data_IF_468779963260
#
_entry.id   IF_468779963260
#
_cell.length_a   1.000
_cell.length_b   1.000
_cell.length_c   1.000
_cell.angle_alpha   90.00
_cell.angle_beta   90.00
_cell.angle_gamma   90.00
#
_symmetry.space_group_name_H-M   'P 1'
#
loop_
_entity.id
_entity.type
_entity.pdbx_description
1 polymer ?
#
# COMPACT_ATOMS: atom_id res chain seq x y z
N UNK A 1 0.93 10.36 -4.92
CA UNK A 1 1.64 8.99 -5.01
C UNK A 1 0.71 8.43 -6.24
N UNK A 2 1.47 7.27 -6.85
CA UNK A 2 0.57 6.52 -8.23
C UNK A 2 0.52 5.53 -7.17
N UNK A 3 -0.70 5.30 -7.82
CA UNK A 3 -2.19 3.86 -7.70
C UNK A 3 -1.74 3.19 -6.35
N UNK A 4 -2.03 3.25 -5.31
CA UNK A 4 -1.65 2.81 -4.39
C UNK A 4 -2.22 1.31 -4.48
N UNK A 5 -3.45 1.14 -4.77
CA UNK A 5 -3.76 -0.33 -5.00
C UNK A 5 -3.20 -1.30 -5.89
N UNK A 6 -2.48 -1.02 -7.31
CA UNK A 6 -1.61 -1.19 -7.81
C UNK A 6 -0.13 -1.45 -7.48
N UNK A 7 0.22 -0.75 -6.61
CA UNK A 7 2.02 -0.90 -6.11
C UNK A 7 1.74 -2.39 -5.05
N UNK A 8 0.86 -2.61 -4.45
CA UNK A 8 0.84 -3.98 -3.52
C UNK A 8 1.73 -5.26 -3.78
N UNK A 9 2.61 -5.37 -3.22
CA UNK A 9 3.64 -6.47 -3.60
C UNK A 9 3.52 -7.64 -2.62
N UNK A 10 2.90 -8.92 -3.77
CA UNK A 10 1.61 -9.74 -2.81
C UNK A 10 2.54 -11.14 -2.06
N UNK A 11 4.42 -10.51 -2.35
CA UNK A 11 5.19 -11.60 -1.83
C UNK A 11 5.25 -10.66 -0.12
N UNK A 12 5.78 -9.47 -0.17
CA UNK A 12 5.81 -8.58 1.17
C UNK A 12 4.32 -9.05 1.87
N UNK A 13 3.35 -8.56 1.28
CA UNK A 13 1.84 -8.35 2.52
C UNK A 13 2.14 -10.13 2.97
N UNK A 14 2.20 -11.01 2.31
CA UNK A 14 2.11 -13.11 2.50
C UNK A 14 3.08 -12.52 3.88
N UNK A 15 3.86 -12.08 3.35
CA UNK A 15 5.63 -12.24 4.74
C UNK A 15 4.36 -11.45 5.94
N UNK A 16 4.07 -10.15 5.91
CA UNK A 16 2.99 -9.42 6.74
C UNK A 16 2.28 -10.50 7.49
N UNK A 17 1.14 -10.67 6.73
CA UNK A 17 0.11 -11.55 7.50
C UNK A 17 1.38 -12.30 8.13
N UNK A 18 1.76 -13.13 7.75
CA UNK A 18 2.32 -14.31 8.40
C UNK A 18 3.35 -13.78 9.93
N UNK A 19 3.90 -12.67 9.95
CA UNK A 19 4.46 -12.17 11.20
C UNK A 19 3.13 -11.62 12.07
N UNK A 20 2.55 -11.12 11.62
CA UNK A 20 0.87 -11.10 11.88
C UNK A 20 0.05 -12.10 12.91
N UNK A 21 0.73 -13.34 12.39
CA UNK A 21 -0.24 -14.80 12.98
C UNK A 21 -0.89 -15.61 12.34
N UNK A 22 -1.45 -15.08 10.99
CA UNK A 22 -2.28 -15.56 10.13
C UNK A 22 -1.57 -17.28 10.00
N UNK A 23 -2.62 -18.38 10.29
CA UNK A 23 -2.47 -19.47 10.12
C UNK A 23 -2.03 -19.82 8.74
N UNK A 24 -1.43 -20.97 8.90
CA UNK A 24 -0.86 -21.65 7.37
C UNK A 24 -2.19 -21.72 6.15
N UNK A 25 -3.29 -21.84 6.44
CA UNK A 25 -4.41 -22.19 5.81
C UNK A 25 -4.87 -20.79 5.23
N UNK A 26 -4.89 -19.76 5.86
CA UNK A 26 -5.19 -18.36 5.54
C UNK A 26 -4.32 -17.72 5.14
N UNK A 27 -3.00 -17.81 4.77
CA UNK A 27 -2.05 -17.51 4.06
C UNK A 27 -1.76 -18.64 2.82
N UNK A 28 -3.16 -19.37 2.99
CA UNK A 28 -2.44 -20.14 1.13
C UNK A 28 -3.98 -19.94 0.61
N UNK A 29 -5.41 -19.62 1.32
CA UNK A 29 -5.86 -18.72 0.89
C UNK A 29 -5.64 -17.25 0.12
N UNK A 30 -4.82 -16.63 0.78
CA UNK A 30 -4.11 -15.30 0.72
C UNK A 30 -3.63 -15.69 -0.55
N UNK A 31 -2.55 -16.71 -0.94
CA UNK A 31 -1.44 -16.77 -1.88
C UNK A 31 -2.64 -17.39 -2.97
N UNK A 32 -3.47 -18.32 -3.01
CA UNK A 32 -4.41 -18.35 -4.39
C UNK A 32 -5.53 -16.70 -4.68
N UNK A 33 -5.94 -15.95 -3.69
CA UNK A 33 -6.01 -14.45 -3.92
C UNK A 33 -5.12 -13.73 -5.39
N UNK A 34 -4.50 -14.09 -4.99
CA UNK A 34 -2.96 -13.22 -6.09
C UNK A 34 -2.61 -13.94 -6.85
N UNK A 35 -2.92 -15.44 -7.25
CA UNK A 35 -2.27 -16.13 -8.06
C UNK A 35 -2.86 -15.74 -9.13
N UNK A 36 -2.03 -16.03 -10.42
CA UNK A 36 -1.95 -15.90 -11.90
C UNK A 36 -3.67 -15.25 -12.21
N UNK A 37 -3.64 -13.52 -11.97
CA UNK A 37 -4.38 -12.93 -12.13
C UNK A 37 -4.23 -11.98 -13.84
N UNK A 38 -5.13 -12.44 -14.61
CA UNK A 38 -5.42 -12.01 -16.07
C UNK A 38 -5.90 -10.80 -16.17
N UNK A 39 -5.46 -9.57 -16.63
CA UNK A 39 -6.21 -8.11 -17.02
C UNK A 39 -6.06 -8.20 -18.68
N UNK A 40 -7.37 -7.64 -19.17
CA UNK A 40 -6.75 -7.07 -20.15
C UNK A 40 -8.19 -5.48 -20.45
N UNK A 41 -7.90 -4.83 -21.59
CA UNK A 41 -8.61 -3.33 -21.49
C UNK A 41 -10.07 -3.66 -22.63
N UNK A 42 -10.85 -3.73 -22.63
CA UNK A 42 -11.69 -3.18 -23.72
C UNK A 42 -12.33 -2.05 -24.32
N UNK A 43 -12.22 -1.82 -25.03
CA UNK A 43 -12.77 -0.25 -25.78
C UNK A 43 -14.02 -0.28 -27.01
N UNK A 44 -15.38 -0.55 -26.86
CA UNK A 44 -16.41 -0.64 -27.15
C UNK A 44 -16.29 -2.36 -28.02
N UNK A 45 -16.13 -2.29 -29.10
CA UNK A 45 -16.20 -3.62 -29.74
C UNK A 45 -13.95 -4.33 -29.66
N UNK A 46 -13.17 -3.52 -29.74
CA UNK A 46 -11.63 -4.03 -29.40
C UNK A 46 -11.60 -4.33 -28.17
N UNK A 47 -11.05 -5.35 -28.82
CA UNK A 47 -10.23 -6.12 -26.68
C UNK A 47 -8.59 -6.06 -27.00
N UNK A 48 -7.82 -5.67 -26.23
CA UNK A 48 -6.53 -6.06 -25.59
C UNK A 48 -6.10 -7.61 -25.83
N UNK A 49 -4.57 -7.70 -25.81
CA UNK A 49 -4.33 -9.16 -25.41
C UNK A 49 -4.25 -8.97 -23.53
N UNK A 50 -4.60 -10.68 -23.56
CA UNK A 50 -4.49 -10.74 -21.78
C UNK A 50 -3.06 -10.80 -21.50
N UNK A 51 -3.07 -9.78 -20.57
CA UNK A 51 -1.82 -9.88 -19.74
C UNK A 51 -1.58 -10.20 -18.13
N UNK A 52 -0.95 -10.66 -17.90
CA UNK A 52 -0.65 -10.98 -16.13
C UNK A 52 -0.48 -10.09 -15.50
N UNK A 53 -1.07 -10.15 -14.45
CA UNK A 53 -1.10 -9.19 -13.09
C UNK A 53 0.05 -9.86 -11.74
N UNK A 54 0.93 -9.04 -11.59
CA UNK A 54 2.01 -9.36 -10.94
C UNK A 54 1.98 -8.21 -9.77
N UNK A 55 1.28 -6.99 -9.44
CA UNK A 55 1.00 -6.56 -8.26
C UNK A 55 -0.18 -6.59 -7.97
N UNK A 56 -0.83 -5.28 -7.40
CA UNK A 56 -1.68 -4.78 -6.70
C UNK A 56 -2.87 -5.94 -6.60
N UNK A 57 -4.21 -5.51 -6.06
CA UNK A 57 -5.05 -6.35 -5.54
C UNK A 57 -5.92 -6.66 -6.83
N UNK A 58 -6.44 -7.75 -7.23
CA UNK A 58 -7.88 -7.87 -7.77
C UNK A 58 -9.16 -6.42 -7.86
N UNK A 59 -9.11 -5.70 -9.03
CA UNK A 59 -10.04 -4.61 -8.64
C UNK A 59 -11.59 -5.27 -8.88
N UNK A 60 -12.16 -4.57 -7.48
CA UNK A 60 -13.30 -4.66 -6.97
C UNK A 60 -13.63 -5.76 -5.82
N UNK A 61 -12.43 -5.88 -5.53
CA UNK A 61 -12.41 -7.08 -4.35
C UNK A 61 -12.29 -5.97 -3.30
N UNK A 62 -13.52 -6.60 -2.39
CA UNK A 62 -13.77 -5.65 -1.21
C UNK A 62 -12.45 -6.09 0.01
N UNK A 63 -11.28 -7.06 -0.42
CA UNK A 63 -10.43 -6.96 0.56
C UNK A 63 -9.16 -6.22 0.52
N UNK A 64 -9.23 -5.96 -0.91
CA UNK A 64 -8.42 -4.79 -1.28
C UNK A 64 -8.01 -3.51 0.06
N UNK A 65 -8.44 -2.82 -0.20
CA UNK A 65 -8.45 -1.62 1.02
C UNK A 65 -7.93 -2.30 2.86
N UNK A 66 -8.40 -3.50 2.93
CA UNK A 66 -8.63 -4.10 4.66
C UNK A 66 -6.93 -4.19 4.00
N UNK A 67 -6.59 -5.32 3.05
CA UNK A 67 -4.76 -5.63 2.59
C UNK A 67 -4.17 -4.49 2.46
N UNK A 68 -4.54 -3.61 1.61
CA UNK A 68 -3.48 -1.79 2.07
C UNK A 68 -3.50 -1.67 3.26
N UNK A 69 -4.47 -1.58 4.12
CA UNK A 69 -4.25 -0.90 5.40
C UNK A 69 -2.88 -1.75 5.93
N UNK A 70 -3.34 -3.26 6.34
CA UNK A 70 -2.06 -3.97 6.10
C UNK A 70 -0.69 -3.56 6.21
N UNK A 71 -1.00 -3.64 4.75
CA UNK A 71 0.25 -3.12 4.07
C UNK A 71 1.21 -1.91 4.30
N UNK A 72 0.78 -0.82 4.59
CA UNK A 72 1.32 0.70 4.38
C UNK A 72 1.64 0.59 6.20
N UNK A 73 0.97 -0.28 7.07
CA UNK A 73 1.26 -0.12 8.35
C UNK A 73 2.28 0.51 9.22
N UNK A 74 3.35 0.04 8.61
CA UNK A 74 4.72 0.09 9.32
C UNK A 74 4.97 1.37 9.06
N UNK A 75 4.25 2.13 8.25
CA UNK A 75 4.98 3.67 7.87
C UNK A 75 4.61 4.44 9.49
N UNK A 76 3.66 3.92 10.50
CA UNK A 76 3.31 4.47 11.66
C UNK A 76 5.08 4.25 12.84
N UNK A 77 5.81 3.22 12.36
CA UNK A 77 6.75 2.59 12.92
C UNK A 77 8.12 3.39 12.36
N UNK A 78 8.34 3.76 11.64
CA UNK A 78 9.62 4.68 10.93
C UNK A 78 9.61 6.05 11.94
N UNK A 79 10.63 6.00 12.35
CA UNK A 79 11.55 7.27 13.74
C UNK A 79 11.31 8.55 12.70
N UNK A 80 10.52 9.28 13.33
CA UNK A 80 10.52 10.85 12.71
C UNK A 80 10.20 11.79 14.11
N UNK A 81 9.94 13.07 13.74
CA UNK A 81 9.70 13.84 14.36
C UNK A 81 8.06 14.76 14.35
N UNK A 82 7.82 14.25 13.04
CA UNK A 82 6.29 14.64 12.86
C UNK A 82 5.76 13.58 13.11
N UNK A 83 3.98 13.88 13.40
CA UNK A 83 3.21 13.10 13.36
C UNK A 83 2.72 12.56 11.72
N UNK A 84 2.20 11.50 11.79
CA UNK A 84 1.62 10.56 10.09
C UNK A 84 -0.06 10.47 10.57
N UNK A 85 -0.42 11.02 10.13
CA UNK A 85 -2.24 10.66 9.75
C UNK A 85 -2.24 9.73 8.17
N UNK A 86 -2.97 8.69 8.44
CA UNK A 86 -3.49 8.34 6.86
C UNK A 86 -5.01 7.99 7.19
N UNK A 87 -5.40 7.77 5.68
CA UNK A 87 -6.69 7.08 5.22
C UNK A 87 -6.61 6.65 3.85
N UNK A 88 -6.83 5.54 3.89
CA UNK A 88 -6.54 4.73 2.71
C UNK A 88 -5.67 4.84 1.94
N UNK A 89 -5.45 5.85 1.02
CA UNK A 89 -3.61 6.06 0.12
C UNK A 89 -3.50 7.45 0.65
N UNK A 90 -3.93 8.08 0.98
CA UNK A 90 -4.18 9.27 1.43
C UNK A 90 -3.01 9.47 3.17
N UNK A 91 -2.05 10.12 2.64
CA UNK A 91 -1.04 10.39 4.25
C UNK A 91 -0.60 11.66 4.12
N UNK A 92 -0.87 12.02 5.24
CA UNK A 92 -0.71 13.78 6.12
C UNK A 92 0.62 13.53 7.05
N UNK A 93 1.36 14.25 6.64
CA UNK A 93 2.02 14.52 7.82
C UNK A 93 2.46 15.97 8.36
N UNK A 94 2.47 15.84 10.18
CA UNK A 94 2.01 17.17 10.38
C UNK A 94 3.18 17.16 11.45
N UNK A 95 3.33 18.82 11.82
CA UNK A 95 4.19 19.21 13.01
C UNK A 95 4.29 20.36 13.26
N UNK A 96 4.56 20.83 14.49
CA UNK A 96 3.94 22.25 15.28
C UNK A 96 5.46 22.65 15.91
N UNK A 97 5.58 24.31 15.76
CA UNK A 97 6.99 24.51 16.14
C UNK A 97 6.92 26.01 16.01
N UNK A 98 7.02 26.54 17.08
CA UNK A 98 6.78 28.20 17.25
C UNK A 98 7.93 28.79 16.02
N UNK A 99 8.91 28.35 15.52
CA UNK A 99 9.56 28.42 14.50
C UNK A 99 9.22 28.40 13.01
N UNK A 100 8.75 28.72 11.89
CA UNK A 100 7.84 28.28 10.98
C UNK A 100 8.96 27.21 9.92
N UNK A 101 10.27 27.80 10.07
CA UNK A 101 11.44 27.18 9.60
C UNK A 101 11.97 25.74 9.73
N UNK A 102 12.02 25.82 11.06
CA UNK A 102 11.52 24.27 11.73
C UNK A 102 11.07 23.40 11.14
N UNK A 103 9.51 23.78 11.40
CA UNK A 103 8.20 23.30 10.70
C UNK A 103 8.51 22.67 9.87
N UNK A 104 8.94 23.62 8.33
CA UNK A 104 9.58 23.13 7.05
C UNK A 104 10.13 22.15 6.97
N UNK A 105 11.05 22.56 7.87
CA UNK A 105 12.56 21.38 7.41
C UNK A 105 12.15 19.89 7.96
N UNK A 106 11.57 20.37 9.59
CA UNK A 106 11.40 19.35 9.86
C UNK A 106 10.34 17.96 9.20
N UNK A 107 9.43 18.54 8.28
CA UNK A 107 7.83 17.93 7.51
C UNK A 107 8.95 17.78 6.45
N UNK A 108 9.99 18.31 5.85
CA UNK A 108 10.54 18.10 4.63
C UNK A 108 11.30 17.02 4.58
N UNK A 109 12.06 16.97 5.55
CA UNK A 109 12.77 15.53 5.81
C UNK A 109 12.19 14.67 6.07
N UNK A 110 10.84 14.29 7.23
CA UNK A 110 11.11 13.24 7.75
C UNK A 110 9.91 12.81 6.17
N UNK A 111 9.26 13.60 5.51
CA UNK A 111 8.45 13.63 4.43
C UNK A 111 9.56 12.51 3.74
N UNK A 112 11.20 12.94 2.87
CA UNK A 112 11.29 12.31 2.46
C UNK A 112 11.89 10.88 2.73
N UNK A 113 12.05 11.03 4.27
CA UNK A 113 12.61 9.05 4.93
C UNK A 113 11.42 8.80 4.64
N UNK A 114 9.45 8.75 4.60
CA UNK A 114 8.71 8.10 5.11
C UNK A 114 8.26 7.44 3.11
N UNK A 115 8.93 8.52 2.46
CA UNK A 115 7.66 8.42 1.05
C UNK A 115 8.62 8.46 -0.49
N UNK A 116 10.20 8.64 0.10
CA UNK A 116 11.16 7.91 -0.90
C UNK A 116 12.08 6.65 -0.72
#
# INVERSE_FOLDING_TARGET
>A
MSKAFDSLHPTLLLAKLKAYGFTQNALDLMKSYFKERMNRTKMRQVTSEWKETKRGCPQGSSLGPTLWNIYQNDLFYVERESRLSEYADDHQLYYAHKEPERAVDTITRDGKQTFC
#
